data_IF_488886330315
#
_entry.id   IF_488886330315
#
_cell.length_a   1.000
_cell.length_b   1.000
_cell.length_c   1.000
_cell.angle_alpha   90.00
_cell.angle_beta   90.00
_cell.angle_gamma   90.00
#
_symmetry.space_group_name_H-M   'P 1'
#
loop_
_entity.id
_entity.type
_entity.pdbx_description
1 polymer ?
#
# COMPACT_ATOMS: atom_id res chain seq x y z
N UNK A 1 -4.69 3.27 13.25
CA UNK A 1 -3.92 2.69 11.78
C UNK A 1 -4.14 2.96 10.89
N UNK A 2 -3.26 3.06 10.23
CA UNK A 2 -3.33 3.48 8.34
C UNK A 2 -2.81 2.53 7.92
N UNK A 3 -3.48 1.91 6.43
CA UNK A 3 -2.58 1.16 5.53
C UNK A 3 -1.69 2.15 4.47
N UNK A 4 -0.81 1.33 4.30
CA UNK A 4 0.61 1.98 3.63
C UNK A 4 0.29 1.04 1.85
N UNK A 5 0.01 2.09 0.78
CA UNK A 5 0.12 1.93 -0.49
C UNK A 5 1.50 1.75 -0.59
N UNK A 6 1.44 1.01 -1.65
CA UNK A 6 2.85 0.83 -2.64
C UNK A 6 3.69 2.31 -3.24
N UNK A 7 2.35 2.71 -3.82
CA UNK A 7 3.45 4.21 -4.01
C UNK A 7 3.96 5.29 -2.88
N UNK A 8 3.57 5.13 -1.82
CA UNK A 8 4.56 5.64 -0.71
C UNK A 8 5.94 5.06 -0.77
N UNK A 9 5.99 3.60 -0.80
CA UNK A 9 7.60 3.21 -0.65
C UNK A 9 8.64 3.43 -1.78
N UNK A 10 7.67 3.34 -2.83
CA UNK A 10 8.47 3.86 -4.17
C UNK A 10 8.70 4.55 -4.42
N UNK A 11 8.04 6.22 -3.87
CA UNK A 11 8.35 7.39 -3.98
C UNK A 11 9.78 7.78 -3.29
N UNK A 12 9.84 7.06 -1.97
CA UNK A 12 10.78 7.18 -0.96
C UNK A 12 11.88 6.94 -1.24
N UNK A 13 12.08 5.59 -1.81
CA UNK A 13 13.21 4.37 -2.46
C UNK A 13 13.90 5.00 -3.88
N UNK A 14 12.84 5.58 -4.90
CA UNK A 14 13.11 6.19 -5.85
C UNK A 14 13.39 7.42 -5.75
N UNK A 15 13.50 8.20 -4.27
CA UNK A 15 13.39 9.40 -4.41
C UNK A 15 13.04 10.54 -5.28
N UNK A 16 11.62 10.12 -5.22
CA UNK A 16 11.00 11.31 -6.30
C UNK A 16 11.11 12.30 -6.10
N UNK A 17 11.33 13.41 -7.29
CA UNK A 17 11.68 14.88 -7.08
C UNK A 17 10.18 15.72 -6.72
N UNK A 18 8.87 14.90 -7.08
CA UNK A 18 7.74 15.55 -6.69
C UNK A 18 7.12 14.73 -5.11
N UNK A 19 6.97 13.59 -4.90
CA UNK A 19 6.15 13.33 -4.00
C UNK A 19 7.38 12.42 -2.66
N UNK A 20 8.64 12.11 -3.25
CA UNK A 20 9.76 12.00 -2.37
C UNK A 20 9.66 12.50 -0.78
N UNK A 21 9.75 13.44 -0.72
CA UNK A 21 9.81 14.34 0.43
C UNK A 21 8.59 14.01 1.46
N UNK A 22 7.06 13.94 0.97
CA UNK A 22 6.51 13.61 1.75
C UNK A 22 6.25 12.29 2.21
N UNK A 23 6.39 11.17 1.07
CA UNK A 23 6.74 9.91 1.19
C UNK A 23 7.80 9.37 2.50
N UNK A 24 8.94 10.28 2.17
CA UNK A 24 10.04 10.27 3.23
C UNK A 24 9.60 10.81 4.48
N UNK A 25 8.76 11.63 4.40
CA UNK A 25 7.69 12.28 5.57
C UNK A 25 7.43 11.00 6.86
N UNK A 26 6.10 10.34 6.23
CA UNK A 26 5.31 9.20 6.01
C UNK A 26 5.76 8.13 6.78
N UNK A 27 7.19 7.69 6.14
CA UNK A 27 7.77 6.71 6.47
C UNK A 27 8.61 7.34 7.88
N UNK A 28 9.19 8.65 8.16
CA UNK A 28 9.85 8.93 9.47
C UNK A 28 8.42 8.61 10.80
N UNK A 29 7.31 8.99 10.36
CA UNK A 29 6.35 9.13 11.12
C UNK A 29 5.80 7.32 11.82
N UNK A 30 6.01 6.62 10.61
CA UNK A 30 6.19 5.17 10.91
C UNK A 30 7.01 4.61 11.87
N UNK A 31 8.11 5.07 11.67
CA UNK A 31 9.32 4.83 12.42
C UNK A 31 10.11 5.39 13.40
N UNK A 32 8.89 6.66 14.14
CA UNK A 32 8.71 7.31 15.18
C UNK A 32 7.66 6.61 16.22
N UNK A 33 7.18 5.07 15.47
CA UNK A 33 5.66 5.17 16.58
C UNK A 33 4.88 4.92 16.24
N UNK A 34 4.37 5.65 14.48
CA UNK A 34 3.03 5.92 14.15
C UNK A 34 2.66 3.87 13.46
N UNK A 35 1.56 3.31 14.23
CA UNK A 35 0.85 1.81 13.78
C UNK A 35 0.33 2.11 12.43
N UNK A 36 1.25 1.21 11.60
CA UNK A 36 0.85 1.09 10.40
C UNK A 36 0.48 -0.22 10.03
N UNK A 37 -0.04 -0.34 8.61
CA UNK A 37 -0.02 -1.71 8.19
C UNK A 37 0.25 -1.89 6.29
N UNK A 38 0.92 -2.59 5.75
CA UNK A 38 0.47 -2.96 4.84
C UNK A 38 0.49 -4.27 4.05
N UNK A 39 0.43 -4.76 2.94
CA UNK A 39 0.29 -6.41 2.73
C UNK A 39 1.58 -7.30 1.84
N UNK A 40 1.34 -8.53 1.75
CA UNK A 40 2.09 -8.95 0.75
C UNK A 40 2.31 -8.93 -0.36
N UNK A 41 0.64 -8.06 -1.44
CA UNK A 41 0.23 -7.80 -2.12
C UNK A 41 1.39 -6.62 -2.55
N UNK A 42 1.19 -5.45 -1.76
CA UNK A 42 2.06 -4.24 -1.86
C UNK A 42 3.56 -4.64 -2.31
N UNK A 43 3.72 -5.23 -0.97
CA UNK A 43 5.61 -5.16 -1.15
C UNK A 43 6.13 -6.62 -2.54
N UNK A 44 4.80 -7.11 -3.13
CA UNK A 44 5.08 -7.86 -4.32
C UNK A 44 5.16 -6.67 -5.33
N UNK A 45 3.41 -5.76 -5.40
CA UNK A 45 3.80 -5.06 -6.73
C UNK A 45 5.21 -3.71 -6.16
N UNK A 46 5.69 -3.18 -5.38
CA UNK A 46 6.74 -2.52 -4.94
C UNK A 46 8.07 -3.26 -5.51
N UNK A 47 8.23 -4.52 -5.32
CA UNK A 47 9.41 -5.26 -5.91
C UNK A 47 8.95 -4.96 -7.14
N UNK A 48 7.83 -5.17 -7.93
CA UNK A 48 7.83 -6.05 -9.12
C UNK A 48 8.63 -4.40 -10.18
N UNK A 49 7.45 -3.31 -9.60
CA UNK A 49 7.76 -1.62 -10.12
C UNK A 49 9.61 -1.75 -10.15
N UNK A 50 10.41 -2.07 -8.32
CA UNK A 50 11.96 -1.90 -8.92
C UNK A 50 12.44 -2.63 -9.72
N UNK A 51 11.80 -3.90 -9.94
CA UNK A 51 12.31 -5.19 -11.22
C UNK A 51 12.30 -3.82 -12.29
N UNK A 52 11.22 -3.51 -12.90
CA UNK A 52 10.72 -3.06 -13.92
C UNK A 52 11.44 -1.45 -14.49
N UNK A 53 11.84 -0.87 -13.65
CA UNK A 53 13.05 0.10 -13.39
C UNK A 53 14.52 -0.34 -13.16
N UNK A 54 14.69 -1.13 -13.47
CA UNK A 54 15.94 -1.89 -13.34
C UNK A 54 16.96 -1.44 -11.99
N UNK A 55 16.10 -1.01 -10.80
CA UNK A 55 16.31 -0.72 -9.53
C UNK A 55 16.30 -2.66 -8.60
N UNK A 56 16.65 -3.94 -9.12
CA UNK A 56 16.08 -4.46 -8.21
C UNK A 56 17.13 -4.93 -7.29
N UNK A 57 18.30 -4.55 -7.62
CA UNK A 57 19.47 -4.48 -6.24
C UNK A 57 18.82 -3.58 -5.00
N UNK A 58 18.01 -2.62 -5.24
CA UNK A 58 17.09 -2.18 -3.95
C UNK A 58 16.13 -3.10 -3.36
N UNK A 59 15.86 -4.11 -3.97
CA UNK A 59 14.67 -5.41 -2.87
C UNK A 59 15.58 -5.59 -2.29
N UNK A 60 16.56 -5.88 -2.10
CA UNK A 60 17.18 -6.75 -0.89
C UNK A 60 17.16 -5.51 0.46
N UNK A 61 17.52 -4.34 -0.18
CA UNK A 61 17.28 -3.22 0.93
C UNK A 61 15.84 -3.12 1.75
N UNK A 62 14.86 -2.99 0.98
CA UNK A 62 13.98 -2.57 1.38
C UNK A 62 13.20 -3.41 2.07
N UNK A 63 13.53 -5.42 1.56
CA UNK A 63 12.87 -6.52 2.84
C UNK A 63 13.71 -6.38 4.22
N UNK A 64 14.89 -5.33 3.94
CA UNK A 64 15.56 -5.60 5.37
C UNK A 64 14.76 -4.43 5.99
N UNK A 65 14.48 -3.27 5.62
CA UNK A 65 13.92 -2.30 6.07
C UNK A 65 12.89 -2.21 6.53
N UNK A 66 12.00 -3.26 5.62
CA UNK A 66 10.79 -3.84 6.11
C UNK A 66 10.74 -4.72 7.50
N UNK A 67 12.18 -5.63 7.94
CA UNK A 67 12.01 -6.71 8.46
C UNK A 67 12.16 -5.65 10.01
N UNK A 68 12.91 -4.90 9.45
CA UNK A 68 13.17 -3.57 10.90
C UNK A 68 12.12 -2.82 11.37
N UNK A 69 10.99 -2.57 10.95
CA UNK A 69 10.30 -1.72 10.64
C UNK A 69 8.87 -2.13 11.58
N UNK A 70 9.18 -2.36 13.12
CA UNK A 70 8.48 -3.01 13.60
C UNK A 70 6.57 -2.26 14.23
N UNK A 71 6.92 -1.35 13.54
CA UNK A 71 5.30 -0.58 14.00
C UNK A 71 4.53 -0.83 12.58
N UNK A 72 5.11 -1.32 11.52
CA UNK A 72 4.46 -1.57 10.45
C UNK A 72 4.18 -3.22 10.67
N UNK A 73 3.03 -3.37 10.37
CA UNK A 73 2.39 -4.80 10.05
C UNK A 73 2.52 -5.09 8.89
N UNK A 74 3.34 -6.27 8.43
CA UNK A 74 3.10 -6.89 7.04
C UNK A 74 2.18 -7.88 6.97
N UNK A 75 0.83 -7.79 6.32
CA UNK A 75 -0.20 -8.57 6.52
C UNK A 75 -0.05 -9.75 5.30
N UNK A 76 -0.41 -10.83 5.20
CA UNK A 76 -0.42 -11.89 4.16
C UNK A 76 -2.28 -11.56 3.52
N UNK A 77 -2.02 -11.35 1.90
CA UNK A 77 -2.95 -11.04 1.66
C UNK A 77 -3.69 -12.94 1.23
N UNK A 78 -4.76 -12.93 1.54
CA UNK A 78 -5.30 -14.00 1.59
C UNK A 78 -6.35 -14.74 0.32
N UNK A 79 -6.85 -15.92 0.30
CA UNK A 79 -7.92 -15.87 -1.08
C UNK A 79 -8.81 -15.36 -1.13
N UNK A 80 -9.26 -15.16 0.37
CA UNK A 80 -10.85 -14.53 0.70
C UNK A 80 -10.60 -12.51 0.08
N UNK A 81 -9.34 -12.10 0.38
CA UNK A 81 -9.14 -10.83 0.29
C UNK A 81 -9.54 -10.58 -1.39
N UNK A 82 -9.25 -11.71 -2.40
CA UNK A 82 -9.49 -11.29 -3.62
C UNK A 82 -11.25 -11.97 -3.99
N UNK A 83 -11.69 -12.55 -3.12
CA UNK A 83 -12.94 -13.05 -3.15
C UNK A 83 -14.10 -12.05 -2.81
N UNK A 84 -14.02 -11.04 -1.55
CA UNK A 84 -14.30 -9.67 -1.36
C UNK A 84 -13.97 -8.83 -2.32
N UNK A 85 -12.77 -8.75 -2.73
CA UNK A 85 -12.39 -7.67 -4.20
C UNK A 85 -13.58 -7.88 -5.01
N UNK A 86 -13.56 -9.14 -5.63
CA UNK A 86 -14.86 -9.27 -6.63
C UNK A 86 -16.33 -8.57 -5.71
N UNK A 87 -16.56 -8.83 -4.57
CA UNK A 87 -17.93 -8.15 -4.47
C UNK A 87 -17.79 -6.93 -4.51
N UNK A 88 -17.15 -6.42 -3.79
CA UNK A 88 -16.54 -4.68 -3.89
C UNK A 88 -16.93 -4.20 -5.16
N UNK A 89 -15.84 -4.95 -6.32
CA UNK A 89 -15.77 -4.68 -7.64
C UNK A 89 -17.92 -4.80 -8.31
N UNK A 90 -18.53 -5.59 -7.60
CA UNK A 90 -19.58 -5.87 -7.93
C UNK A 90 -20.68 -4.84 -7.69
N UNK A 91 -20.49 -4.02 -6.08
CA UNK A 91 -21.30 -4.06 -5.25
C UNK A 91 -21.05 -2.04 -5.73
N UNK A 92 -19.75 -1.83 -6.15
CA UNK A 92 -19.40 -0.23 -6.93
C UNK A 92 -19.32 -0.36 -7.90
N UNK A 93 -19.72 -0.94 -8.98
CA UNK A 93 -19.09 -1.62 -10.43
C UNK A 93 -18.16 -0.25 -10.73
N UNK A 94 -17.03 -1.26 -10.12
CA UNK A 94 -15.38 -0.36 -10.59
C UNK A 94 -14.91 -0.96 -11.37
N UNK A 95 -14.55 0.25 -12.17
CA UNK A 95 -13.26 -0.70 -13.58
C UNK A 95 -12.37 -1.63 -13.03
N UNK A 96 -12.39 -2.88 -13.70
CA UNK A 96 -11.25 -4.03 -13.35
C UNK A 96 -9.74 -3.39 -13.62
N UNK A 97 -9.49 -2.29 -14.25
CA UNK A 97 -8.14 -1.70 -13.70
C UNK A 97 -7.52 -1.39 -12.45
N UNK A 98 -8.64 -1.23 -11.42
CA UNK A 98 -8.55 -0.86 -10.18
C UNK A 98 -8.48 -2.58 -8.99
N UNK A 99 -8.09 -3.34 -10.03
CA UNK A 99 -8.09 -4.82 -9.09
C UNK A 99 -7.50 -4.87 -8.21
N UNK A 100 -6.33 -4.15 -7.66
CA UNK A 100 -5.42 -4.43 -7.18
C UNK A 100 -6.11 -3.63 -5.93
N UNK A 101 -6.49 -2.63 -6.29
CA UNK A 101 -7.00 -1.39 -5.17
C UNK A 101 -8.14 -2.20 -4.53
N UNK A 102 -8.84 -2.69 -5.60
CA UNK A 102 -10.13 -3.35 -4.74
C UNK A 102 -9.70 -4.73 -3.65
N UNK A 103 -8.24 -5.40 -4.06
CA UNK A 103 -7.98 -6.16 -3.09
C UNK A 103 -7.32 -5.46 -1.81
N UNK A 104 -6.97 -4.58 -2.35
CA UNK A 104 -6.33 -3.62 -0.65
C UNK A 104 -7.28 -3.09 0.33
N UNK A 105 -8.50 -1.98 -0.57
CA UNK A 105 -9.54 -1.92 0.04
C UNK A 105 -10.75 -3.27 0.76
N UNK A 106 -10.47 -4.77 0.01
CA UNK A 106 -10.66 -5.86 1.06
C UNK A 106 -9.50 -5.87 1.99
N UNK A 107 -8.55 -6.16 2.38
CA UNK A 107 -7.54 -6.14 3.18
C UNK A 107 -7.93 -5.30 4.60
N UNK A 108 -8.08 -3.38 3.97
CA UNK A 108 -8.58 -2.94 4.83
C UNK A 108 -10.27 -2.72 5.05
N UNK A 109 -11.10 -3.44 4.75
CA UNK A 109 -12.23 -3.88 5.54
C UNK A 109 -11.86 -5.21 6.71
N UNK A 110 -11.04 -6.11 6.32
CA UNK A 110 -10.72 -6.98 7.35
C UNK A 110 -10.02 -6.91 8.12
N UNK A 111 -9.27 -5.24 7.77
CA UNK A 111 -8.52 -5.17 9.27
C UNK A 111 -9.19 -4.34 10.26
N UNK A 112 -9.94 -3.74 9.75
CA UNK A 112 -11.55 -2.66 9.95
C UNK A 112 -10.50 -0.92 10.03
N UNK A 113 -9.58 -1.01 8.54
CA UNK A 113 -8.73 0.30 8.94
C UNK A 113 -9.86 1.33 8.12
N UNK A 114 -9.92 2.42 7.96
CA UNK A 114 -10.57 3.01 7.17
C UNK A 114 -9.85 4.73 6.16
N UNK A 115 -8.66 4.45 6.93
CA UNK A 115 -7.58 5.51 6.41
C UNK A 115 -6.34 4.55 5.40
N UNK A 116 -5.91 5.16 4.43
CA UNK A 116 -4.67 4.98 3.73
C UNK A 116 -3.88 5.84 3.06
N UNK A 117 -2.60 5.73 3.42
CA UNK A 117 -1.43 6.67 2.83
C UNK A 117 -1.51 6.36 1.13
N UNK A 118 -1.97 7.09 -0.07
CA UNK A 118 -1.58 6.54 -1.19
C UNK A 118 -1.92 7.72 -1.87
N UNK A 119 -0.70 7.95 -2.92
CA UNK A 119 -1.47 9.22 -3.90
C UNK A 119 -2.26 9.09 -4.99
N UNK A 120 -2.65 7.33 -5.32
CA UNK A 120 -3.94 7.13 -5.85
C UNK A 120 -5.37 7.62 -5.77
N UNK A 121 -5.16 8.74 -7.08
CA UNK A 121 -6.98 9.29 -6.67
C UNK A 121 -8.43 8.09 -6.49
N UNK A 122 -7.61 6.75 -6.96
CA UNK A 122 -8.80 5.72 -7.37
C UNK A 122 -9.73 5.67 -6.00
N UNK A 123 -8.76 5.17 -5.17
CA UNK A 123 -9.51 5.06 -3.67
C UNK A 123 -10.16 5.70 -3.40
N UNK A 124 -10.40 7.45 -4.01
CA UNK A 124 -11.70 7.71 -3.66
C UNK A 124 -13.21 7.38 -3.95
N UNK A 125 -12.65 6.63 -4.96
CA UNK A 125 -14.50 5.93 -5.42
C UNK A 125 -14.58 4.78 -4.72
N UNK A 126 -13.93 4.49 -3.45
CA UNK A 126 -14.38 3.32 -2.33
C UNK A 126 -15.12 4.61 -1.07
N UNK A 127 -16.14 4.15 -0.87
CA UNK A 127 -17.08 5.25 0.05
C UNK A 127 -16.55 5.36 1.10
N UNK A 128 -15.62 3.79 2.17
CA UNK A 128 -15.56 3.70 3.22
C UNK A 128 -13.95 3.95 3.38
N UNK A 129 -13.30 4.37 2.50
CA UNK A 129 -11.66 4.62 2.33
C UNK A 129 -11.77 6.08 2.50
N UNK A 130 -10.71 6.32 3.50
CA UNK A 130 -10.13 8.18 3.09
C UNK A 130 -8.85 7.75 2.75
N UNK A 131 -8.11 8.35 1.57
CA UNK A 131 -6.91 9.10 1.28
C UNK A 131 -6.69 9.69 1.85
N UNK A 132 -5.25 9.82 2.61
CA UNK A 132 -4.20 10.77 3.02
C UNK A 132 -2.80 10.48 1.84
N UNK A 133 -2.33 11.75 1.46
CA UNK A 133 -0.95 11.78 0.64
C UNK A 133 -1.82 12.85 -0.33
#
# INVERSE_FOLDING_TARGET
>A
MRFVDSNVFVYHLAADPIHGQTAKNLMEKIEAGEKSATSTLVIAQVCSYLKWKRMQNVIPLFLSFLKGLTTLQKIETHMLDFEEARSIQSQLNLPWSMWDDMVIAAQMKRLNLKEIYSNDGDFDKIPWIKRIF
#
